data_IF_074722528454
#
_entry.id   IF_074722528454
#
_cell.length_a   1.000
_cell.length_b   1.000
_cell.length_c   1.000
_cell.angle_alpha   90.00
_cell.angle_beta   90.00
_cell.angle_gamma   90.00
#
_symmetry.space_group_name_H-M   'P 1'
#
loop_
_entity.id
_entity.type
_entity.pdbx_description
1 polymer ?
#
# COMPACT_ATOMS: atom_id res chain seq x y z
N UNK A 1 7.29 23.55 16.42
CA UNK A 1 8.02 23.14 17.89
C UNK A 1 7.69 21.24 17.78
N UNK A 2 8.39 20.49 18.04
CA UNK A 2 7.53 19.02 17.83
C UNK A 2 7.03 18.80 19.64
N UNK A 3 5.74 18.00 19.21
CA UNK A 3 5.61 17.53 20.57
C UNK A 3 6.91 16.97 21.57
N UNK A 4 6.87 16.95 22.93
CA UNK A 4 7.70 16.01 23.83
C UNK A 4 7.60 14.75 23.27
N UNK A 5 7.16 13.80 23.09
CA UNK A 5 7.01 12.70 22.76
C UNK A 5 7.83 12.15 21.71
N UNK A 6 7.50 13.52 20.67
CA UNK A 6 8.72 13.00 19.23
C UNK A 6 10.05 13.55 19.78
N UNK A 7 10.17 14.40 20.37
CA UNK A 7 11.77 14.72 20.81
C UNK A 7 12.62 13.40 21.67
N UNK A 8 11.61 13.13 22.07
CA UNK A 8 11.88 11.78 23.14
C UNK A 8 12.03 10.36 22.22
N UNK A 9 11.69 10.36 21.30
CA UNK A 9 11.85 9.51 20.14
C UNK A 9 12.71 9.64 19.34
N UNK A 10 13.42 11.00 18.96
CA UNK A 10 14.23 11.26 18.14
C UNK A 10 15.50 11.22 19.11
N UNK A 11 15.43 11.10 20.26
CA UNK A 11 16.68 10.70 21.20
C UNK A 11 17.42 9.44 21.18
N UNK A 12 16.36 8.52 20.55
CA UNK A 12 16.59 6.92 20.78
C UNK A 12 17.84 6.70 19.85
N UNK A 13 18.20 7.77 18.46
CA UNK A 13 18.53 7.30 17.68
C UNK A 13 19.29 8.23 17.02
N UNK A 14 20.60 8.26 16.41
CA UNK A 14 21.01 9.41 15.28
C UNK A 14 20.59 9.21 14.15
N UNK A 15 20.21 10.80 13.61
CA UNK A 15 19.53 10.99 12.60
C UNK A 15 20.54 10.87 11.63
N UNK A 16 21.96 11.03 11.76
CA UNK A 16 22.92 10.96 10.72
C UNK A 16 23.21 9.76 10.29
N UNK A 17 22.99 8.80 10.76
CA UNK A 17 23.43 7.39 10.45
C UNK A 17 22.26 6.57 9.67
N UNK A 18 22.62 5.90 8.89
CA UNK A 18 21.67 4.73 8.15
C UNK A 18 21.69 3.06 9.01
N UNK A 19 20.84 2.91 9.53
CA UNK A 19 20.62 1.02 10.30
C UNK A 19 20.38 0.13 8.90
N UNK A 20 20.86 -0.96 9.75
CA UNK A 20 20.39 -2.20 8.74
C UNK A 20 18.84 -2.03 8.90
N UNK A 21 18.19 -3.25 8.08
CA UNK A 21 16.85 -2.92 8.02
C UNK A 21 16.22 -3.28 9.45
N UNK A 22 16.89 -4.77 9.69
CA UNK A 22 16.35 -4.80 11.39
C UNK A 22 17.02 -4.22 12.36
N UNK A 23 17.27 -3.73 12.63
CA UNK A 23 17.61 -2.39 13.47
C UNK A 23 16.79 -1.57 13.34
N UNK A 24 16.71 -1.08 12.07
CA UNK A 24 15.47 0.26 11.71
C UNK A 24 14.06 -0.28 12.38
N UNK A 25 13.87 -1.08 11.64
CA UNK A 25 12.24 -1.25 12.49
C UNK A 25 12.44 -1.77 13.84
N UNK A 26 13.23 -2.22 14.27
CA UNK A 26 13.12 -2.09 16.17
C UNK A 26 13.35 -0.94 16.40
N UNK A 27 13.81 0.10 15.86
CA UNK A 27 13.88 1.69 16.51
C UNK A 27 12.67 1.60 15.97
N UNK A 28 11.92 1.91 15.11
CA UNK A 28 10.96 2.33 14.17
C UNK A 28 9.78 2.02 15.66
N UNK A 29 9.66 0.54 15.65
CA UNK A 29 8.48 -0.05 17.22
C UNK A 29 8.82 0.56 19.15
N UNK A 30 10.35 0.67 18.93
CA UNK A 30 10.47 1.58 19.90
C UNK A 30 10.71 3.19 20.07
N UNK A 31 10.19 3.66 18.85
CA UNK A 31 10.00 5.14 18.68
C UNK A 31 8.67 5.23 18.96
N UNK A 32 7.62 4.22 18.42
CA UNK A 32 6.59 4.22 18.14
C UNK A 32 5.62 4.59 19.96
N UNK A 33 5.38 5.57 19.74
CA UNK A 33 5.25 6.19 21.60
C UNK A 33 3.47 7.00 21.31
N UNK A 34 2.45 6.48 20.35
CA UNK A 34 1.17 6.59 20.47
C UNK A 34 0.48 6.01 21.46
N UNK A 35 -0.81 6.79 22.24
CA UNK A 35 -1.65 6.09 22.58
C UNK A 35 -2.85 4.89 21.68
N UNK A 36 -2.31 4.82 20.27
CA UNK A 36 -3.16 3.79 19.40
C UNK A 36 -2.07 2.92 18.96
N UNK A 37 -1.88 2.07 18.34
CA UNK A 37 -1.43 1.04 17.20
C UNK A 37 -0.84 1.91 16.26
N UNK A 38 0.06 2.10 16.21
CA UNK A 38 0.75 3.16 14.67
C UNK A 38 1.18 2.34 13.63
N UNK A 39 0.53 3.11 12.77
CA UNK A 39 0.82 2.48 11.06
C UNK A 39 2.69 2.38 11.20
N UNK A 40 3.23 1.53 10.76
CA UNK A 40 4.72 1.55 10.11
C UNK A 40 4.51 1.60 8.51
N UNK A 41 5.54 2.66 8.07
CA UNK A 41 5.51 2.90 6.97
C UNK A 41 6.43 3.19 6.21
N UNK A 42 6.84 2.28 5.09
CA UNK A 42 7.98 2.95 4.59
C UNK A 42 7.89 3.79 3.41
N UNK A 43 9.06 4.92 3.03
CA UNK A 43 9.12 5.82 2.12
C UNK A 43 10.61 5.27 1.31
N UNK A 44 10.48 4.98 -0.36
CA UNK A 44 11.36 4.17 -1.29
C UNK A 44 11.47 5.41 -2.28
N UNK A 45 12.34 5.89 -2.32
CA UNK A 45 13.26 6.87 -3.05
C UNK A 45 13.70 6.25 -4.15
N UNK A 46 13.26 6.50 -5.48
CA UNK A 46 13.44 5.59 -6.66
C UNK A 46 14.46 6.38 -7.57
N UNK A 47 15.67 5.70 -8.32
CA UNK A 47 16.50 6.30 -9.43
C UNK A 47 15.83 6.54 -10.95
N UNK A 48 14.24 6.46 -10.58
CA UNK A 48 13.64 6.98 -11.78
C UNK A 48 12.91 8.37 -12.36
N UNK A 49 12.22 8.44 -13.53
CA UNK A 49 11.76 9.36 -13.97
C UNK A 49 10.41 10.08 -14.03
N UNK A 50 9.45 9.88 -12.57
CA UNK A 50 8.27 9.41 -12.67
C UNK A 50 7.24 10.48 -14.44
N UNK A 51 7.86 11.16 -14.76
CA UNK A 51 7.11 11.83 -15.75
C UNK A 51 7.15 10.81 -17.35
N UNK A 52 8.40 9.93 -17.30
CA UNK A 52 8.23 9.31 -18.54
C UNK A 52 7.44 7.96 -18.35
N UNK A 53 6.34 7.71 -19.09
CA UNK A 53 5.15 6.57 -19.09
C UNK A 53 5.76 5.01 -18.84
N UNK A 54 7.29 4.81 -19.24
CA UNK A 54 7.30 3.93 -18.95
C UNK A 54 8.52 3.52 -17.68
N UNK A 55 8.59 4.82 -17.22
CA UNK A 55 9.49 4.86 -15.85
C UNK A 55 8.49 4.70 -14.79
N UNK A 56 7.10 4.50 -14.97
CA UNK A 56 6.43 4.47 -13.90
C UNK A 56 5.96 2.67 -12.76
N UNK A 57 6.67 2.92 -11.61
CA UNK A 57 6.62 1.71 -11.18
C UNK A 57 5.51 1.94 -10.22
N UNK A 58 4.14 0.99 -11.01
CA UNK A 58 3.58 0.37 -10.46
C UNK A 58 2.83 -0.52 -9.97
N UNK A 59 2.37 -1.34 -9.02
CA UNK A 59 2.41 -2.58 -9.01
C UNK A 59 1.24 -3.16 -7.46
N UNK A 60 1.89 -4.55 -7.19
CA UNK A 60 1.09 -4.75 -6.24
C UNK A 60 1.51 -6.07 -5.20
N UNK A 61 1.69 -6.53 -3.92
CA UNK A 61 2.11 -7.17 -3.37
C UNK A 61 1.32 -7.64 -2.19
N UNK A 62 1.24 -8.68 -2.11
CA UNK A 62 0.03 -9.44 -0.78
C UNK A 62 1.62 -9.89 0.44
N UNK A 63 1.79 -9.11 1.26
CA UNK A 63 2.45 -9.07 2.86
C UNK A 63 2.14 -10.60 3.68
N UNK A 64 3.18 -11.03 3.58
CA UNK A 64 2.74 -12.35 4.47
C UNK A 64 1.81 -12.22 5.38
N UNK A 65 2.24 -10.80 6.61
CA UNK A 65 1.87 -10.98 7.53
C UNK A 65 0.59 -9.93 7.35
N UNK A 66 0.03 -9.31 6.47
CA UNK A 66 -0.85 -8.50 6.17
C UNK A 66 -0.89 -7.28 6.69
N UNK A 67 -1.55 -6.48 6.55
CA UNK A 67 -1.47 -4.45 7.03
C UNK A 67 -1.73 -4.77 8.67
N UNK A 68 -2.92 -5.63 8.79
CA UNK A 68 -3.04 -4.86 10.42
C UNK A 68 -4.00 -4.36 10.69
N UNK A 69 -4.89 -4.34 8.99
CA UNK A 69 -6.34 -3.27 9.07
C UNK A 69 -7.26 -4.20 8.29
N UNK A 70 -8.61 -4.58 9.22
CA UNK A 70 -9.63 -4.93 8.34
C UNK A 70 -10.26 -3.91 7.21
N UNK A 71 -9.68 -4.71 6.59
CA UNK A 71 -9.81 -4.42 4.80
C UNK A 71 -11.74 -4.82 3.95
N UNK A 72 -12.29 -3.75 4.41
CA UNK A 72 -14.12 -3.36 3.56
C UNK A 72 -13.77 -3.16 1.96
N UNK A 73 -14.32 -4.68 1.32
CA UNK A 73 -14.12 -4.97 0.11
C UNK A 73 -15.44 -4.65 -1.04
N UNK A 74 -15.90 -3.76 -2.02
CA UNK A 74 -16.43 -3.49 -2.80
C UNK A 74 -16.30 -4.32 -4.52
N UNK A 75 -16.83 -4.50 -4.49
CA UNK A 75 -17.28 -6.22 -5.81
C UNK A 75 -18.33 -5.55 -6.68
N UNK A 76 -17.92 -4.82 -7.87
CA UNK A 76 -18.68 -5.03 -8.96
C UNK A 76 -18.35 -5.57 -9.86
N UNK A 77 -19.25 -6.23 -10.10
CA UNK A 77 -19.43 -8.05 -10.59
C UNK A 77 -21.15 -8.00 -11.40
N UNK A 78 -21.07 -8.74 -12.06
CA UNK A 78 -22.23 -9.32 -12.94
C UNK A 78 -22.92 -10.88 -12.75
N UNK A 79 -23.82 -11.45 -12.34
CA UNK A 79 -24.60 -12.83 -12.48
C UNK A 79 -23.56 -13.66 -11.50
N UNK A 80 -22.83 -15.04 -12.02
CA UNK A 80 -22.22 -15.82 -11.97
C UNK A 80 -21.00 -15.59 -10.80
N UNK A 81 -20.26 -13.95 -11.32
CA UNK A 81 -19.31 -13.83 -10.73
C UNK A 81 -19.28 -12.70 -10.12
N UNK A 82 -20.92 -12.57 -9.58
CA UNK A 82 -21.40 -11.32 -7.82
C UNK A 82 -21.19 -12.76 -7.33
N UNK A 83 -21.97 -14.07 -7.45
CA UNK A 83 -22.26 -14.92 -6.19
C UNK A 83 -20.67 -15.26 -5.99
N UNK A 84 -19.92 -15.26 -6.69
CA UNK A 84 -18.49 -16.01 -6.38
C UNK A 84 -17.86 -14.60 -5.27
N UNK A 85 -18.55 -13.67 -5.75
CA UNK A 85 -17.84 -12.65 -4.98
C UNK A 85 -18.37 -12.28 -3.44
N UNK A 86 -19.66 -12.91 -3.52
CA UNK A 86 -20.06 -13.30 -2.14
C UNK A 86 -19.87 -14.13 -1.22
N UNK A 87 -19.35 -15.57 -1.88
CA UNK A 87 -18.93 -16.77 -1.53
C UNK A 87 -17.46 -16.33 -0.89
N UNK A 88 -16.66 -15.61 -1.24
CA UNK A 88 -15.33 -15.04 -1.55
C UNK A 88 -14.94 -14.20 0.09
N UNK A 89 -16.36 -14.23 0.35
CA UNK A 89 -16.79 -13.21 1.65
C UNK A 89 -16.82 -11.84 1.31
N UNK A 90 -16.97 -11.37 -0.34
CA UNK A 90 -16.94 -9.79 0.13
C UNK A 90 -18.01 -8.87 1.13
N UNK A 91 -17.66 -7.85 1.01
CA UNK A 91 -18.47 -7.18 2.26
C UNK A 91 -19.35 -6.30 1.13
N UNK A 92 -19.14 -6.21 -0.23
CA UNK A 92 -20.44 -5.18 -0.59
C UNK A 92 -20.13 -6.27 -2.57
N UNK A 93 -21.19 -6.51 -3.07
CA UNK A 93 -21.11 -6.94 -3.84
C UNK A 93 -22.80 -6.79 -4.82
N UNK A 94 -22.55 -5.93 -6.08
CA UNK A 94 -22.97 -5.39 -6.58
C UNK A 94 -22.91 -4.82 -8.22
N UNK A 95 -23.82 -3.87 -8.69
CA UNK A 95 -23.36 -3.23 -10.34
C UNK A 95 -23.87 -1.99 -10.30
N UNK A 96 -24.60 -2.09 -10.94
CA UNK A 96 -25.23 -0.37 -11.59
C UNK A 96 -25.99 0.62 -9.58
N UNK A 97 -26.23 0.00 -8.85
CA UNK A 97 -27.11 0.41 -7.73
C UNK A 97 -26.22 1.16 -6.83
N UNK A 98 -24.77 0.14 -6.62
CA UNK A 98 -23.39 0.98 -5.87
C UNK A 98 -22.39 1.99 -6.41
N UNK A 99 -23.18 1.99 -8.02
CA UNK A 99 -22.76 3.24 -8.74
C UNK A 99 -23.25 4.45 -7.99
N UNK A 100 -24.72 4.28 -8.48
CA UNK A 100 -25.88 5.41 -8.15
C UNK A 100 -26.04 5.95 -6.45
N UNK A 101 -25.37 5.11 -5.79
CA UNK A 101 -24.95 5.31 -4.78
C UNK A 101 -24.09 6.18 -4.15
N UNK A 102 -22.71 5.90 -4.90
CA UNK A 102 -21.40 6.50 -4.97
C UNK A 102 -21.62 8.16 -5.46
N UNK A 103 -22.25 8.03 -6.45
CA UNK A 103 -22.68 9.26 -7.18
C UNK A 103 -23.30 10.17 -6.40
N UNK A 104 -24.86 9.70 -6.04
CA UNK A 104 -25.38 10.52 -5.07
C UNK A 104 -25.10 10.78 -3.43
N UNK A 105 -24.76 9.80 -3.12
CA UNK A 105 -24.62 9.91 -1.74
C UNK A 105 -23.61 10.36 -1.23
N UNK A 106 -22.31 10.40 -1.87
CA UNK A 106 -21.27 10.08 -1.80
C UNK A 106 -20.63 9.09 -0.75
N UNK A 107 -21.31 7.80 -0.88
CA UNK A 107 -21.22 6.53 0.05
C UNK A 107 -19.96 6.13 -0.45
N UNK A 108 -18.48 6.22 0.67
CA UNK A 108 -17.65 5.62 0.23
C UNK A 108 -16.85 4.71 1.38
N UNK A 109 -18.11 4.00 2.24
CA UNK A 109 -17.82 2.97 3.14
C UNK A 109 -17.11 1.69 3.10
N UNK A 110 -16.05 1.55 2.06
CA UNK A 110 -15.16 0.37 1.56
C UNK A 110 -13.76 1.31 1.35
N UNK A 111 -12.80 0.10 1.45
CA UNK A 111 -11.06 0.17 1.53
C UNK A 111 -10.78 0.05 0.01
N UNK A 112 -11.26 -1.21 -0.33
CA UNK A 112 -11.34 -1.73 -1.85
C UNK A 112 -11.45 -2.01 -2.77
N UNK A 113 -11.73 -1.71 -4.32
CA UNK A 113 -12.65 -1.76 -5.20
C UNK A 113 -11.93 -2.96 -6.44
N UNK A 114 -12.83 -3.76 -6.19
CA UNK A 114 -12.28 -4.89 -7.55
C UNK A 114 -13.30 -4.57 -8.51
N UNK A 115 -13.31 -5.16 -9.42
CA UNK A 115 -14.08 -4.79 -10.47
C UNK A 115 -13.59 -5.97 -11.74
N UNK A 116 -15.21 -6.74 -12.48
CA UNK A 116 -14.62 -7.67 -13.68
C UNK A 116 -14.42 -6.50 -14.81
N UNK A 117 -13.49 -6.78 -15.86
CA UNK A 117 -13.41 -5.75 -16.78
C UNK A 117 -14.96 -5.42 -17.76
N UNK A 118 -15.77 -6.22 -17.86
CA UNK A 118 -17.30 -5.49 -18.21
C UNK A 118 -17.78 -4.46 -17.99
N UNK A 119 -17.37 -4.08 -15.91
CA UNK A 119 -17.81 -3.33 -15.27
C UNK A 119 -17.20 -2.04 -15.52
N UNK A 120 -16.16 -2.00 -16.09
CA UNK A 120 -14.95 -0.78 -15.92
C UNK A 120 -15.78 0.35 -16.80
N UNK A 121 -16.53 -0.19 -17.94
CA UNK A 121 -17.30 1.09 -18.63
C UNK A 121 -18.30 1.71 -17.87
N UNK A 122 -18.75 1.56 -16.64
CA UNK A 122 -19.72 2.24 -15.49
C UNK A 122 -18.87 2.74 -14.45
N UNK A 123 -18.18 2.08 -13.94
CA UNK A 123 -16.82 2.59 -12.97
C UNK A 123 -16.51 3.51 -14.04
N UNK A 124 -16.14 3.87 -15.00
CA UNK A 124 -15.10 4.66 -15.38
C UNK A 124 -15.97 5.93 -15.03
N UNK A 125 -17.28 6.11 -15.12
CA UNK A 125 -18.02 7.70 -14.61
C UNK A 125 -17.75 7.87 -13.05
N UNK A 126 -17.57 6.95 -12.33
CA UNK A 126 -17.08 7.38 -11.02
C UNK A 126 -15.46 7.40 -10.78
N UNK A 127 -14.59 7.72 -11.97
CA UNK A 127 -13.57 8.36 -11.96
C UNK A 127 -13.01 9.45 -11.38
N UNK A 128 -14.18 10.43 -11.41
CA UNK A 128 -13.64 11.85 -10.91
C UNK A 128 -14.12 11.68 -9.25
N UNK A 129 -14.43 10.63 -8.74
CA UNK A 129 -14.64 10.13 -7.21
C UNK A 129 -13.93 8.92 -6.73
N UNK A 130 -13.66 8.11 -7.39
CA UNK A 130 -12.55 6.86 -6.53
C UNK A 130 -10.96 7.13 -7.00
N UNK A 131 -10.80 8.39 -8.09
CA UNK A 131 -9.76 8.37 -8.46
C UNK A 131 -8.94 8.91 -7.47
N UNK A 132 -8.84 10.37 -6.99
CA UNK A 132 -8.29 11.19 -5.82
C UNK A 132 -8.37 10.63 -4.73
N UNK A 133 -9.23 9.75 -4.41
CA UNK A 133 -8.98 8.64 -3.13
C UNK A 133 -8.56 7.67 -3.54
N UNK A 134 -7.88 6.99 -4.66
CA UNK A 134 -7.03 5.86 -4.73
C UNK A 134 -7.55 4.64 -4.83
N UNK A 135 -8.87 4.73 -4.63
CA UNK A 135 -10.32 3.42 -4.62
C UNK A 135 -10.24 3.10 -6.58
N UNK A 136 -9.32 3.89 -7.35
CA UNK A 136 -9.93 3.20 -8.59
C UNK A 136 -9.11 1.76 -8.74
N UNK A 137 -10.68 1.02 -9.76
CA UNK A 137 -9.69 -0.18 -9.83
C UNK A 137 -8.90 0.04 -10.97
N UNK A 138 -7.71 -0.81 -11.03
CA UNK A 138 -6.80 -1.18 -11.69
C UNK A 138 -6.07 -2.42 -12.21
N UNK A 139 -6.02 -2.54 -13.50
CA UNK A 139 -5.22 -3.74 -14.20
C UNK A 139 -4.15 -4.42 -13.53
N UNK A 140 -2.91 -3.48 -13.46
CA UNK A 140 -1.85 -3.07 -13.22
C UNK A 140 -1.45 -4.05 -11.48
N UNK A 141 -2.81 -3.26 -10.53
CA UNK A 141 -2.72 -3.59 -9.06
C UNK A 141 -3.60 -5.08 -9.02
N UNK A 142 -4.10 -5.31 -10.05
CA UNK A 142 -4.74 -6.94 -9.84
C UNK A 142 -6.03 -6.47 -9.00
N UNK A 143 -6.49 -5.59 -9.26
CA UNK A 143 -7.94 -5.00 -8.99
C UNK A 143 -9.04 -5.15 -10.09
N UNK A 144 -8.38 -5.16 -11.24
CA UNK A 144 -9.59 -5.53 -12.31
C UNK A 144 -9.26 -6.96 -12.69
N UNK A 145 -9.89 -7.99 -12.47
CA UNK A 145 -9.79 -9.18 -12.75
C UNK A 145 -10.88 -10.21 -13.44
N UNK A 146 -11.11 -11.23 -13.93
CA UNK A 146 -12.18 -12.00 -14.01
C UNK A 146 -11.91 -13.45 -13.18
N UNK A 147 -10.97 -13.58 -12.32
CA UNK A 147 -10.95 -14.20 -10.99
C UNK A 147 -11.01 -13.39 -9.75
N UNK A 148 -12.42 -13.23 -9.47
CA UNK A 148 -12.83 -12.54 -8.05
C UNK A 148 -12.76 -12.79 -6.71
N UNK A 149 -12.69 -13.78 -6.57
CA UNK A 149 -12.61 -14.91 -5.70
C UNK A 149 -11.37 -14.34 -5.24
N UNK A 150 -9.82 -14.74 -6.39
CA UNK A 150 -8.83 -14.55 -5.60
C UNK A 150 -8.28 -13.16 -5.38
N UNK A 151 -9.18 -12.37 -5.81
CA UNK A 151 -8.80 -11.10 -5.76
C UNK A 151 -9.24 -10.69 -4.52
N UNK A 152 -10.52 -10.78 -4.29
CA UNK A 152 -11.16 -10.72 -2.79
C UNK A 152 -10.40 -11.75 -1.40
N UNK A 153 -9.89 -12.52 -1.38
CA UNK A 153 -9.00 -13.01 -0.85
C UNK A 153 -7.61 -12.72 -0.31
N UNK A 154 -7.27 -12.19 -2.05
CA UNK A 154 -5.78 -11.18 -1.57
C UNK A 154 -5.73 -9.99 -1.13
N UNK A 155 -7.02 -9.36 -0.90
CA UNK A 155 -7.00 -8.22 -0.73
C UNK A 155 -7.78 -8.27 0.86
N UNK A 156 -7.75 -9.03 1.25
CA UNK A 156 -8.43 -9.59 3.09
C UNK A 156 -7.18 -9.93 3.68
N UNK A 157 -6.07 -10.72 2.62
CA UNK A 157 -4.68 -11.27 3.20
C UNK A 157 -4.17 -9.94 3.14
N UNK A 158 -4.30 -9.10 2.64
CA UNK A 158 -3.45 -7.59 3.25
C UNK A 158 -2.30 -7.81 1.77
N UNK A 159 -2.89 -7.57 0.78
CA UNK A 159 -2.53 -7.29 -0.28
C UNK A 159 -2.33 -5.54 -0.33
N UNK A 160 -1.30 -5.21 -0.61
CA UNK A 160 -1.13 -3.20 -0.59
C UNK A 160 -0.80 -3.10 -2.43
N UNK A 161 -1.07 -2.11 -2.78
CA UNK A 161 -0.57 -1.15 -4.12
C UNK A 161 0.12 -0.34 -3.51
N UNK A 162 1.54 -0.29 -4.72
CA UNK A 162 2.52 0.64 -4.60
C UNK A 162 2.40 1.51 -5.86
N UNK A 163 2.66 2.93 -5.81
CA UNK A 163 2.96 3.47 -6.64
C UNK A 163 3.86 4.59 -6.70
N UNK A 164 4.38 4.66 -7.72
CA UNK A 164 5.76 5.86 -7.49
C UNK A 164 4.87 7.72 -8.03
N UNK A 165 4.72 8.50 -6.57
CA UNK A 165 4.34 9.45 -6.68
C UNK A 165 5.48 10.86 -8.10
N UNK A 166 4.94 11.81 -7.79
CA UNK A 166 5.55 13.06 -8.84
C UNK A 166 7.39 13.26 -8.41
N UNK A 167 7.49 12.73 -6.96
CA UNK A 167 8.81 13.06 -6.41
C UNK A 167 9.55 11.95 -6.72
N UNK A 168 9.00 10.96 -7.32
CA UNK A 168 9.91 9.79 -7.00
C UNK A 168 10.00 9.11 -6.10
N UNK A 169 8.92 9.41 -5.33
CA UNK A 169 9.22 8.13 -3.95
C UNK A 169 7.59 7.58 -3.66
N UNK A 170 7.86 6.49 -3.50
CA UNK A 170 7.14 5.60 -3.23
C UNK A 170 6.53 5.25 -1.56
N UNK A 171 5.21 5.49 -1.38
CA UNK A 171 5.04 5.69 -0.01
C UNK A 171 3.94 4.42 0.17
N UNK A 172 4.01 3.55 1.44
CA UNK A 172 3.81 1.69 1.57
C UNK A 172 3.69 1.39 2.87
N UNK A 173 2.44 1.00 3.43
CA UNK A 173 1.88 0.97 4.17
C UNK A 173 3.41 -0.78 4.33
N UNK A 174 3.40 -1.02 5.53
CA UNK A 174 4.16 -2.44 6.40
C UNK A 174 3.39 -3.43 7.50
N UNK A 175 2.86 -2.74 7.78
CA UNK A 175 2.34 -3.21 8.97
C UNK A 175 1.63 -2.11 10.13
N UNK A 176 1.73 -2.83 11.03
CA UNK A 176 1.35 -1.86 12.56
C UNK A 176 2.20 -2.07 13.77
N UNK A 177 2.75 -1.52 14.28
CA UNK A 177 3.98 -1.29 15.55
C UNK A 177 3.91 -2.50 16.05
N UNK A 178 2.46 -3.17 16.77
CA UNK A 178 2.54 -4.60 17.35
C UNK A 178 2.43 -5.59 16.64
N UNK A 179 2.87 -5.35 15.40
CA UNK A 179 3.38 -6.70 15.18
C UNK A 179 4.89 -7.45 15.13
N UNK A 180 5.06 -6.42 15.81
CA UNK A 180 7.07 -6.42 16.45
C UNK A 180 7.80 -6.46 14.97
N UNK A 181 9.16 -6.31 14.94
CA UNK A 181 10.35 -6.31 14.08
C UNK A 181 9.98 -7.47 13.33
N UNK A 182 10.14 -8.76 13.86
CA UNK A 182 10.30 -9.94 13.25
C UNK A 182 8.64 -9.75 11.57
N UNK A 183 7.71 -9.98 12.19
CA UNK A 183 6.78 -9.33 11.35
C UNK A 183 6.77 -8.79 10.35
N UNK A 184 7.04 -7.38 10.70
CA UNK A 184 7.45 -6.38 9.74
C UNK A 184 8.81 -6.55 9.21
N UNK A 185 9.97 -7.36 9.13
CA UNK A 185 10.91 -7.38 8.67
C UNK A 185 10.80 -8.50 7.30
N UNK A 186 9.46 -9.58 7.54
CA UNK A 186 8.98 -10.06 6.44
C UNK A 186 7.99 -9.87 5.68
N UNK A 187 7.39 -8.63 5.68
CA UNK A 187 6.67 -7.75 5.28
C UNK A 187 7.62 -6.79 4.55
N UNK A 188 8.61 -6.21 5.38
CA UNK A 188 9.34 -5.27 4.60
C UNK A 188 9.98 -5.88 3.44
N UNK A 189 10.95 -7.32 3.32
CA UNK A 189 11.56 -8.33 2.78
C UNK A 189 10.49 -8.52 1.12
N UNK A 190 9.28 -8.99 1.72
CA UNK A 190 8.45 -8.99 0.52
C UNK A 190 7.80 -7.86 -0.39
N UNK A 191 7.46 -6.25 0.44
CA UNK A 191 7.79 -4.94 -0.27
C UNK A 191 8.73 -4.97 -1.12
N UNK A 192 10.25 -4.85 -0.85
CA UNK A 192 11.27 -4.45 -1.13
C UNK A 192 11.68 -5.77 -2.44
N UNK A 193 11.42 -7.27 -2.38
CA UNK A 193 11.53 -8.23 -3.57
C UNK A 193 10.71 -7.69 -4.78
N UNK A 194 9.49 -7.31 -4.48
CA UNK A 194 8.38 -6.92 -5.36
C UNK A 194 8.94 -5.42 -6.36
N UNK A 195 9.36 -4.45 -5.16
CA UNK A 195 9.68 -3.39 -5.94
C UNK A 195 11.29 -3.17 -6.79
N UNK A 196 12.09 -4.28 -6.50
CA UNK A 196 13.12 -4.35 -7.38
C UNK A 196 12.76 -5.31 -8.53
N UNK A 197 12.14 -6.44 -8.43
CA UNK A 197 11.85 -6.97 -9.41
C UNK A 197 10.65 -5.96 -11.00
N UNK A 198 10.20 -4.87 -9.79
CA UNK A 198 9.49 -3.46 -10.75
C UNK A 198 10.29 -3.13 -11.28
N UNK A 199 11.77 -2.93 -11.35
CA UNK A 199 12.79 -1.73 -11.97
C UNK A 199 12.50 -2.10 -13.45
N UNK A 200 12.65 -0.86 -13.97
CA UNK A 200 11.99 -0.81 -15.74
C UNK A 200 13.18 -0.74 -15.79
N UNK A 201 13.37 -1.44 -17.41
CA UNK A 201 14.93 -1.41 -18.23
C UNK A 201 15.67 -0.42 -18.39
N UNK A 202 14.51 0.80 -18.47
CA UNK A 202 15.08 2.14 -19.03
C UNK A 202 15.55 2.67 -17.96
N UNK A 203 15.80 1.82 -17.11
CA UNK A 203 16.38 2.91 -15.18
C UNK A 203 17.63 2.77 -15.48
N UNK A 204 18.15 3.76 -15.39
CA UNK A 204 19.64 3.72 -15.05
C UNK A 204 20.39 4.42 -13.97
N UNK A 205 21.74 3.59 -14.16
CA UNK A 205 22.01 3.79 -12.15
C UNK A 205 21.35 3.24 -11.15
N UNK A 206 21.71 3.67 -10.15
CA UNK A 206 21.71 3.19 -9.10
C UNK A 206 20.03 3.69 -8.54
N UNK A 207 19.31 2.40 -8.31
CA UNK A 207 17.49 2.09 -8.22
C UNK A 207 16.82 2.77 -7.29
N UNK A 208 17.61 2.24 -6.02
CA UNK A 208 17.18 2.62 -4.58
C UNK A 208 17.95 3.90 -4.47
N UNK A 209 17.36 5.35 -4.67
CA UNK A 209 17.90 5.95 -3.86
C UNK A 209 18.31 6.33 -2.18
N UNK A 210 17.41 6.20 -1.62
CA UNK A 210 16.88 6.22 -0.13
C UNK A 210 16.11 5.61 0.16
N UNK A 211 16.13 5.03 1.46
CA UNK A 211 14.74 4.22 2.39
C UNK A 211 15.05 4.41 3.48
N UNK A 212 13.17 5.07 3.65
CA UNK A 212 13.51 5.55 5.30
C UNK A 212 12.00 4.79 5.51
N UNK A 213 12.28 4.36 7.17
CA UNK A 213 11.13 3.86 7.61
C UNK A 213 10.17 4.72 9.27
N UNK A 214 9.17 4.93 9.19
CA UNK A 214 8.50 5.62 9.76
C UNK A 214 7.32 5.25 10.47
N UNK A 215 7.13 5.14 11.81
CA UNK A 215 5.86 5.29 12.24
C UNK A 215 4.66 6.26 12.38
N UNK A 216 3.47 6.16 12.30
CA UNK A 216 2.52 7.36 12.27
C UNK A 216 2.67 8.66 13.04
N UNK A 217 3.13 8.55 13.90
CA UNK A 217 3.96 9.62 14.70
C UNK A 217 4.98 10.01 15.38
N UNK A 218 5.95 8.91 14.93
CA UNK A 218 7.28 8.87 15.16
C UNK A 218 8.28 9.30 14.22
N UNK A 219 9.52 9.77 14.38
CA UNK A 219 10.46 10.22 13.05
C UNK A 219 11.14 9.30 12.39
N UNK A 220 11.21 9.18 11.50
CA UNK A 220 11.75 8.75 10.12
C UNK A 220 13.35 8.23 10.48
N UNK A 221 12.94 7.22 10.47
CA UNK A 221 14.85 6.22 10.10
C UNK A 221 15.41 5.53 8.99
N UNK A 222 16.08 6.12 8.36
CA UNK A 222 17.10 5.99 7.07
C UNK A 222 18.04 4.42 7.36
N UNK A 223 17.18 3.67 6.25
CA UNK A 223 17.54 2.41 6.27
C UNK A 223 18.86 2.44 5.19
N UNK A 224 19.51 1.54 5.48
CA UNK A 224 20.90 1.03 4.51
C UNK A 224 20.38 0.53 3.17
N UNK A 225 20.63 1.19 1.98
CA UNK A 225 20.20 0.68 0.82
C UNK A 225 20.98 -0.50 0.24
N UNK A 226 22.19 -0.89 0.58
CA UNK A 226 23.64 -1.39 0.24
C UNK A 226 23.11 -2.84 0.82
N UNK A 227 22.32 -3.00 1.46
CA UNK A 227 21.62 -4.24 2.16
C UNK A 227 20.30 -4.88 1.85
N UNK A 228 19.90 -4.10 0.88
CA UNK A 228 18.20 -4.17 -0.05
C UNK A 228 18.36 -5.09 -1.21
N UNK A 229 19.68 -4.94 -1.87
CA UNK A 229 20.17 -5.53 -3.35
C UNK A 229 19.82 -7.34 -3.44
#
# INVERSE_FOLDING_TARGET
>A
MNGKKYQDSVKLYDKSKTYDPAEALDLVCKTAKAKFDEAVEIHIRLGVDSRHADQQVRGAVVLPNGTGKKVRTLVFAKGDKAKEATEAGSDYVGAEEYVQKIQKENWLDFDVVIATPDMMGVIGRLGKVLGPKGLMPNPKAGTVTMDVAKAVNDAKAGKIEYRLDKTNIMHCLIGKASFGPEKLGENFKALMSAVIKAKPASSKGQYIRSCVIASTMGPGIKVSTSKID
#
